data_IF_543126411749
#
_entry.id   IF_543126411749
#
_cell.length_a   1.000
_cell.length_b   1.000
_cell.length_c   1.000
_cell.angle_alpha   90.00
_cell.angle_beta   90.00
_cell.angle_gamma   90.00
#
_symmetry.space_group_name_H-M   'P 1'
#
loop_
_entity.id
_entity.type
_entity.pdbx_description
1 polymer ?
#
# COMPACT_ATOMS: atom_id res chain seq x y z
N UNK A 1 17.91 -8.59 9.16
CA UNK A 1 16.81 -8.01 8.23
C UNK A 1 16.40 -7.36 9.24
N UNK A 2 16.31 -6.17 9.65
CA UNK A 2 15.20 -5.45 11.11
C UNK A 2 14.07 -5.92 10.39
N UNK A 3 12.94 -6.47 11.48
CA UNK A 3 11.70 -6.33 10.83
C UNK A 3 10.94 -5.40 10.16
N UNK A 4 11.00 -4.33 10.63
CA UNK A 4 11.04 -2.92 10.01
C UNK A 4 11.00 -2.29 8.47
N UNK A 5 12.37 -3.18 8.27
CA UNK A 5 12.83 -3.34 6.74
C UNK A 5 11.93 -4.41 6.01
N UNK A 6 11.73 -5.05 6.41
CA UNK A 6 11.18 -6.31 5.62
C UNK A 6 9.31 -6.23 5.25
N UNK A 7 8.81 -5.37 6.20
CA UNK A 7 7.54 -4.95 6.38
C UNK A 7 7.69 -3.39 4.95
N UNK A 8 8.40 -2.72 5.17
CA UNK A 8 8.45 -1.93 4.25
C UNK A 8 8.81 -2.07 2.56
N UNK A 9 9.74 -3.33 2.43
CA UNK A 9 10.12 -3.50 1.67
C UNK A 9 8.81 -4.81 0.96
N UNK A 10 7.98 -5.59 1.46
CA UNK A 10 6.72 -5.79 0.97
C UNK A 10 5.71 -5.34 0.83
N UNK A 11 5.34 -4.19 1.67
CA UNK A 11 4.76 -2.83 1.33
C UNK A 11 4.89 -2.16 -0.32
N UNK A 12 6.26 -1.75 -0.29
CA UNK A 12 6.67 -1.27 -1.40
C UNK A 12 6.61 -2.53 -3.06
N UNK A 13 6.48 -3.56 -2.97
CA UNK A 13 6.77 -4.71 -3.70
C UNK A 13 5.26 -4.78 -3.89
N UNK A 14 4.28 -4.82 -2.96
CA UNK A 14 2.95 -4.71 -3.12
C UNK A 14 2.44 -3.44 -3.93
N UNK A 15 2.55 -2.17 -3.72
CA UNK A 15 2.28 -1.18 -4.12
C UNK A 15 2.57 -1.18 -5.69
N UNK A 16 3.94 -1.48 -5.49
CA UNK A 16 4.35 -1.32 -7.03
C UNK A 16 3.62 -2.35 -7.64
N UNK A 17 3.03 -3.64 -7.36
CA UNK A 17 2.71 -4.77 -8.41
C UNK A 17 0.75 -4.10 -8.28
N UNK A 18 0.23 -3.33 -7.10
CA UNK A 18 -1.15 -2.80 -7.39
C UNK A 18 -1.05 -1.80 -8.67
N UNK A 19 -0.30 -0.84 -8.11
CA UNK A 19 -0.09 0.45 -9.38
C UNK A 19 0.27 -0.33 -10.62
N UNK A 20 1.18 -1.36 -10.77
CA UNK A 20 1.08 -1.79 -12.00
C UNK A 20 -0.11 -2.20 -12.49
N UNK A 21 -0.44 -3.74 -12.04
CA UNK A 21 -2.05 -3.92 -12.25
C UNK A 21 -3.11 -3.06 -12.45
N UNK A 22 -3.30 -1.87 -11.65
CA UNK A 22 -4.04 -0.93 -12.14
C UNK A 22 -3.86 -0.12 -13.07
N UNK A 23 -2.74 0.82 -13.95
CA UNK A 23 -2.09 0.84 -14.73
C UNK A 23 -2.52 0.08 -16.65
N UNK A 24 -2.05 -0.98 -16.16
CA UNK A 24 -2.91 -2.16 -17.09
C UNK A 24 -3.93 -2.58 -17.00
N UNK A 25 -4.76 -2.76 -16.36
CA UNK A 25 -6.49 -2.95 -16.43
C UNK A 25 -6.75 -1.68 -16.59
N UNK A 26 -6.58 0.30 -16.76
CA UNK A 26 -6.91 1.03 -17.07
C UNK A 26 -6.60 1.35 -18.51
N UNK A 27 -5.09 0.42 -18.81
CA UNK A 27 -5.18 0.81 -20.62
C UNK A 27 -5.75 -0.32 -21.32
N UNK A 28 -6.24 -1.37 -20.58
CA UNK A 28 -7.08 -2.16 -21.32
C UNK A 28 -8.44 -1.82 -21.49
N UNK A 29 -8.87 -1.36 -21.11
CA UNK A 29 -10.16 -0.99 -20.69
C UNK A 29 -10.54 0.70 -21.44
N UNK A 30 -9.70 0.98 -21.59
CA UNK A 30 -9.94 2.68 -22.77
C UNK A 30 -9.35 2.05 -23.97
N UNK A 31 -8.32 0.66 -24.38
CA UNK A 31 -7.93 0.50 -25.19
C UNK A 31 -9.03 -0.81 -26.36
N UNK A 32 -10.18 -1.56 -25.61
CA UNK A 32 -10.53 -2.13 -26.02
C UNK A 32 -12.42 -1.84 -25.57
N UNK A 33 -12.89 -0.32 -25.34
CA UNK A 33 -13.86 -0.30 -24.73
C UNK A 33 -15.54 -1.63 -25.59
N UNK A 34 -15.40 -1.72 -26.52
CA UNK A 34 -16.33 -2.86 -26.71
C UNK A 34 -16.26 -4.51 -25.97
N UNK A 35 -14.99 -4.90 -25.53
CA UNK A 35 -14.85 -5.76 -24.80
C UNK A 35 -15.17 -5.77 -22.85
N UNK A 36 -15.04 -4.49 -23.05
CA UNK A 36 -14.87 -4.10 -21.21
C UNK A 36 -16.81 -4.17 -20.76
N UNK A 37 -16.62 -4.26 -19.52
CA UNK A 37 -18.02 -3.62 -18.98
C UNK A 37 -18.15 -2.39 -19.02
N UNK A 38 -19.19 -1.76 -19.17
CA UNK A 38 -19.54 -0.66 -19.01
C UNK A 38 -18.90 0.13 -17.76
N UNK A 39 -19.07 -0.54 -16.84
CA UNK A 39 -18.61 -0.38 -15.06
C UNK A 39 -17.28 -0.93 -14.89
N UNK A 40 -16.75 -1.54 -15.87
CA UNK A 40 -15.02 -1.45 -15.77
C UNK A 40 -14.24 -0.25 -15.03
N UNK A 41 -14.25 0.53 -15.74
CA UNK A 41 -13.54 1.79 -14.90
C UNK A 41 -14.10 2.26 -13.18
N UNK A 42 -15.14 2.01 -13.16
CA UNK A 42 -15.76 2.03 -11.66
C UNK A 42 -15.43 1.38 -10.76
N UNK A 43 -15.38 0.21 -11.48
CA UNK A 43 -15.10 -0.99 -10.70
C UNK A 43 -13.66 -1.30 -10.31
N UNK A 44 -12.37 -0.55 -11.26
CA UNK A 44 -11.25 -0.48 -11.20
C UNK A 44 -10.80 0.13 -10.57
N UNK A 45 -11.34 1.51 -10.38
CA UNK A 45 -11.17 2.53 -9.26
C UNK A 45 -11.76 2.25 -8.22
N UNK A 46 -12.89 1.55 -8.06
CA UNK A 46 -13.35 1.25 -6.76
C UNK A 46 -12.30 0.11 -5.63
N UNK A 47 -11.70 -0.59 -6.72
CA UNK A 47 -10.92 -1.79 -6.58
C UNK A 47 -9.72 -0.99 -5.58
N UNK A 48 -9.14 -0.57 -6.96
CA UNK A 48 -7.78 0.06 -6.54
C UNK A 48 -7.74 1.16 -5.88
N UNK A 49 -9.07 1.97 -5.14
CA UNK A 49 -8.81 2.94 -4.65
C UNK A 49 -9.31 2.51 -2.60
N UNK A 50 -9.94 1.28 -2.90
CA UNK A 50 -10.12 0.24 -1.22
C UNK A 50 -8.73 -0.20 -1.00
N UNK A 51 -8.05 -0.77 -2.42
CA UNK A 51 -6.85 -1.13 -1.97
C UNK A 51 -5.75 -0.39 -1.50
N UNK A 52 -5.70 0.31 -2.23
CA UNK A 52 -4.80 1.48 -1.76
C UNK A 52 -4.81 2.48 -0.69
N UNK A 53 -6.41 2.66 -0.70
CA UNK A 53 -6.39 3.16 1.02
C UNK A 53 -6.39 2.57 1.83
N UNK A 54 -6.63 1.25 1.76
CA UNK A 54 -6.52 -0.17 3.22
C UNK A 54 -4.70 -0.22 2.75
N UNK A 55 -4.06 -0.03 2.16
CA UNK A 55 -2.51 0.09 2.02
C UNK A 55 -2.18 0.88 3.21
N UNK A 56 -2.56 2.17 2.62
CA UNK A 56 -2.28 3.50 3.04
C UNK A 56 -2.45 3.81 5.02
N UNK A 57 -3.92 2.73 5.06
CA UNK A 57 -4.31 2.73 6.58
C UNK A 57 -3.47 2.04 6.99
N UNK A 58 -3.05 0.75 6.65
CA UNK A 58 -2.55 0.08 7.62
C UNK A 58 -0.91 0.26 7.76
N UNK A 59 -0.17 0.75 6.68
CA UNK A 59 0.97 1.50 6.85
C UNK A 59 1.25 2.88 7.84
N UNK A 60 0.14 3.56 7.69
CA UNK A 60 -0.35 4.56 8.35
C UNK A 60 -0.06 4.13 10.10
N UNK A 61 -1.17 3.03 10.41
CA UNK A 61 -1.11 2.12 11.76
C UNK A 61 0.20 1.68 12.34
N UNK A 62 0.38 0.94 11.30
CA UNK A 62 2.22 0.25 11.85
C UNK A 62 3.70 1.57 11.65
N UNK A 63 3.10 2.22 11.02
CA UNK A 63 4.21 3.72 11.32
C UNK A 63 4.07 4.31 12.76
N UNK A 64 2.37 4.71 12.98
CA UNK A 64 1.93 5.48 14.15
C UNK A 64 2.60 3.97 15.68
N UNK A 65 2.26 2.73 15.41
CA UNK A 65 2.76 1.46 16.25
C UNK A 65 4.24 1.15 16.31
N UNK A 66 5.33 1.87 15.33
CA UNK A 66 6.74 1.46 14.89
C UNK A 66 6.73 2.81 16.12
N UNK A 67 6.17 4.20 15.69
CA UNK A 67 6.94 5.11 16.41
C UNK A 67 6.65 5.39 17.89
N UNK A 68 5.70 4.86 18.45
CA UNK A 68 5.02 4.43 19.53
C UNK A 68 6.03 3.45 20.33
N UNK A 69 6.75 2.75 19.41
CA UNK A 69 7.52 1.59 19.92
C UNK A 69 9.01 1.93 19.86
N UNK A 70 9.14 2.66 18.77
CA UNK A 70 10.64 4.11 19.54
C UNK A 70 10.52 4.79 20.26
N UNK A 71 9.20 5.75 21.02
CA UNK A 71 9.18 5.51 22.30
C UNK A 71 9.14 5.53 23.68
N UNK A 72 9.11 3.71 23.34
CA UNK A 72 9.21 2.86 24.06
C UNK A 72 11.13 2.40 24.32
N UNK A 73 11.51 2.12 23.32
CA UNK A 73 12.97 1.71 23.03
C UNK A 73 13.81 2.80 23.03
N UNK A 74 13.31 3.83 23.94
CA UNK A 74 14.87 4.96 24.27
C UNK A 74 14.73 4.31 26.17
N UNK A 75 15.63 2.89 25.89
CA UNK A 75 16.17 2.84 27.24
C UNK A 75 17.04 4.00 27.72
N UNK A 76 16.55 4.25 28.68
CA UNK A 76 17.01 4.82 29.51
C UNK A 76 18.59 4.42 29.98
N UNK A 77 19.50 4.74 28.83
CA UNK A 77 21.10 4.69 29.54
C UNK A 77 22.03 5.61 29.00
N UNK A 78 22.35 6.70 29.36
CA UNK A 78 22.68 7.60 29.73
C UNK A 78 22.44 7.94 31.16
N UNK A 79 22.84 6.96 31.78
CA UNK A 79 22.70 7.48 33.16
C UNK A 79 23.56 5.97 33.66
N UNK A 80 24.81 6.10 33.40
CA UNK A 80 26.09 5.09 34.23
C UNK A 80 27.15 5.83 34.03
#
# INVERSE_FOLDING_TARGET
MSRKARVILVAIVVEAFLGGIWWYLARFGLANPDRVAPNFQEVVGQTMGTAMGALLGLCFILFFVAARNERKALPQKERL
#
